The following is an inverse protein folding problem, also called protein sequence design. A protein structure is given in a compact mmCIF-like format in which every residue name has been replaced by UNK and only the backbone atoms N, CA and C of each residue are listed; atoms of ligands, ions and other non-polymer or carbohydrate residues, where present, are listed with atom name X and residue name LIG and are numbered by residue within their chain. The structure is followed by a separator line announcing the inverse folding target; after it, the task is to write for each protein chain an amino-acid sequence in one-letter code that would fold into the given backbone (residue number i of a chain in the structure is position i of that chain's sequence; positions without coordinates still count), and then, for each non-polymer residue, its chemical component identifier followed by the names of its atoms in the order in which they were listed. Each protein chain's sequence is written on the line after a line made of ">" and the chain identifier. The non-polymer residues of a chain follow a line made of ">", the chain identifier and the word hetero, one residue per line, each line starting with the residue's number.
data_IF_390001726723
#
_entry.id   IF_390001726723
#
_cell.length_a   1.000
_cell.length_b   1.000
_cell.length_c   1.000
_cell.angle_alpha   90.00
_cell.angle_beta   90.00
_cell.angle_gamma   90.00
#
_symmetry.space_group_name_H-M   'P 1'
#
loop_
_entity.id
_entity.type
_entity.pdbx_description
1 polymer ?
#
# COMPACT_ATOMS: atom_id res chain seq x y z
N UNK A 1 0.12 34.66 -73.17
CA UNK A 1 0.08 33.15 -72.14
C UNK A 1 0.93 34.04 -70.72
N UNK A 2 0.30 33.86 -69.50
CA UNK A 2 0.98 34.40 -68.65
C UNK A 2 1.22 33.50 -67.84
N UNK A 3 2.58 32.99 -67.76
CA UNK A 3 2.86 31.68 -66.73
C UNK A 3 2.85 32.98 -65.18
N UNK A 4 1.46 32.14 -64.08
CA UNK A 4 1.45 32.42 -62.89
C UNK A 4 2.73 32.30 -62.53
N UNK A 5 3.60 33.22 -61.74
CA UNK A 5 4.76 33.42 -60.65
C UNK A 5 4.01 33.30 -59.44
N UNK A 6 3.89 31.56 -58.96
CA UNK A 6 3.58 31.24 -57.68
C UNK A 6 4.72 31.58 -56.77
N UNK A 7 4.24 33.08 -55.32
CA UNK A 7 4.90 33.36 -54.56
C UNK A 7 5.20 32.25 -53.67
N UNK A 8 6.08 31.79 -53.28
CA UNK A 8 6.63 30.94 -52.47
C UNK A 8 7.01 32.03 -51.72
N UNK A 9 5.94 32.57 -50.57
CA UNK A 9 6.32 33.86 -49.80
C UNK A 9 7.61 33.48 -48.26
N UNK A 10 8.02 33.73 -47.29
CA UNK A 10 9.18 33.46 -46.80
C UNK A 10 8.29 32.59 -45.46
N UNK A 11 7.04 32.44 -45.61
CA UNK A 11 6.54 30.83 -44.52
C UNK A 11 6.58 29.68 -45.06
N UNK A 12 7.40 29.37 -46.27
CA UNK A 12 7.58 27.87 -46.56
C UNK A 12 8.99 27.72 -46.08
N UNK A 13 10.01 28.13 -46.08
CA UNK A 13 11.11 28.22 -45.82
C UNK A 13 11.84 27.58 -44.33
N UNK A 14 10.74 28.02 -43.10
CA UNK A 14 10.46 27.74 -41.83
C UNK A 14 9.66 26.26 -41.62
N UNK A 15 9.36 25.69 -42.09
CA UNK A 15 8.81 25.18 -41.59
C UNK A 15 9.50 23.67 -41.27
N UNK A 16 10.43 23.15 -42.60
CA UNK A 16 11.62 22.32 -42.24
C UNK A 16 12.53 22.47 -41.10
N UNK A 17 12.78 23.13 -40.61
CA UNK A 17 13.34 23.29 -39.87
C UNK A 17 12.93 24.14 -38.51
N UNK A 18 11.12 24.10 -38.16
CA UNK A 18 11.19 24.19 -36.81
C UNK A 18 10.35 22.69 -36.35
N UNK A 19 10.44 22.12 -37.16
CA UNK A 19 9.99 20.45 -37.19
C UNK A 19 10.59 19.55 -36.16
N UNK A 20 12.41 20.00 -36.09
CA UNK A 20 13.33 19.33 -35.28
C UNK A 20 13.20 19.89 -34.13
N UNK A 21 13.14 21.19 -34.05
CA UNK A 21 12.65 22.00 -32.67
C UNK A 21 11.56 21.72 -31.77
N UNK A 22 10.25 21.50 -32.37
CA UNK A 22 9.21 21.23 -31.71
C UNK A 22 9.10 20.01 -31.40
N UNK A 23 9.62 18.55 -32.30
CA UNK A 23 9.79 17.33 -31.59
C UNK A 23 11.18 16.89 -30.76
N UNK A 24 11.60 18.04 -30.87
CA UNK A 24 12.91 18.06 -29.52
C UNK A 24 12.34 18.68 -28.22
N UNK A 25 11.02 19.02 -28.60
CA UNK A 25 10.40 20.22 -27.06
C UNK A 25 9.46 18.94 -26.53
N UNK A 26 9.48 18.39 -27.68
CA UNK A 26 7.63 17.10 -27.45
C UNK A 26 8.26 16.00 -26.40
N UNK A 27 9.76 15.48 -27.25
CA UNK A 27 10.29 14.40 -26.73
C UNK A 27 10.81 15.11 -25.20
N UNK A 28 11.61 16.19 -24.84
CA UNK A 28 11.91 16.11 -23.58
C UNK A 28 10.49 17.09 -23.11
N UNK A 29 9.29 17.16 -23.00
CA UNK A 29 8.23 17.39 -22.01
C UNK A 29 7.66 16.03 -21.85
N UNK A 30 7.92 14.69 -22.76
CA UNK A 30 7.33 13.45 -22.54
C UNK A 30 8.17 12.87 -21.92
N UNK A 31 9.61 12.95 -22.23
CA UNK A 31 10.44 12.10 -20.91
C UNK A 31 10.71 12.73 -19.82
N UNK A 32 10.47 14.02 -19.58
CA UNK A 32 10.54 14.76 -18.12
C UNK A 32 8.98 14.21 -17.16
N UNK A 33 7.93 14.52 -18.06
CA UNK A 33 6.33 13.85 -17.33
C UNK A 33 6.49 12.26 -17.81
N UNK A 34 7.18 11.75 -17.93
CA UNK A 34 7.50 9.71 -17.68
C UNK A 34 8.53 10.06 -16.59
N UNK A 35 9.02 10.79 -16.54
CA UNK A 35 10.64 10.43 -15.15
C UNK A 35 9.45 11.26 -13.95
N UNK A 36 8.80 12.08 -14.09
CA UNK A 36 8.15 12.66 -13.21
C UNK A 36 7.20 11.26 -12.43
N UNK A 37 6.25 10.84 -13.08
CA UNK A 37 5.49 10.11 -13.00
C UNK A 37 6.00 8.36 -12.50
N UNK A 38 7.49 8.11 -12.86
CA UNK A 38 8.20 7.11 -12.20
C UNK A 38 8.81 7.29 -10.50
N UNK A 39 9.06 8.86 -10.66
CA UNK A 39 9.17 9.22 -9.40
C UNK A 39 8.30 9.28 -8.32
N UNK A 40 6.92 9.74 -9.03
CA UNK A 40 5.99 9.60 -7.97
C UNK A 40 5.70 8.38 -7.47
N UNK A 41 5.62 7.64 -8.25
CA UNK A 41 4.83 6.09 -8.41
C UNK A 41 5.89 5.18 -7.20
N UNK A 42 7.32 5.42 -7.54
CA UNK A 42 8.87 4.93 -6.51
C UNK A 42 8.74 5.60 -5.27
N UNK A 43 7.92 7.12 -5.10
CA UNK A 43 8.35 7.44 -4.07
C UNK A 43 6.64 7.57 -3.13
N UNK A 44 5.70 7.00 -3.95
CA UNK A 44 4.16 5.88 -3.29
C UNK A 44 4.63 4.68 -2.84
N UNK A 45 5.35 4.15 -3.35
CA UNK A 45 6.13 2.47 -2.99
C UNK A 45 6.64 2.38 -1.52
N UNK A 46 7.89 3.59 -1.73
CA UNK A 46 8.31 3.91 -0.42
C UNK A 46 7.71 4.12 1.06
N UNK A 47 7.01 4.76 0.83
CA UNK A 47 5.78 5.20 1.74
C UNK A 47 5.31 4.52 2.04
N UNK A 48 4.29 3.44 1.64
CA UNK A 48 3.67 2.20 1.92
C UNK A 48 4.81 1.77 2.63
N UNK A 49 5.84 1.22 2.24
CA UNK A 49 6.73 0.30 3.24
C UNK A 49 7.08 0.91 4.09
N UNK A 50 7.43 2.24 4.44
CA UNK A 50 7.99 2.82 5.46
C UNK A 50 6.61 3.14 6.41
N UNK A 51 5.44 3.20 6.12
CA UNK A 51 4.21 3.04 6.74
C UNK A 51 3.88 1.85 7.28
N UNK A 52 4.62 0.77 6.79
CA UNK A 52 4.02 -0.72 7.27
C UNK A 52 5.15 -0.92 8.47
N UNK A 53 6.04 -0.46 8.25
CA UNK A 53 7.33 -0.94 9.04
C UNK A 53 7.08 -0.13 10.36
N UNK A 54 6.78 0.95 10.47
CA UNK A 54 6.40 1.84 11.45
C UNK A 54 5.04 1.03 12.16
N UNK A 55 4.19 0.81 11.48
CA UNK A 55 2.99 -0.06 11.83
C UNK A 55 3.24 -1.11 12.95
N UNK A 56 4.14 -2.09 11.86
CA UNK A 56 4.77 -3.20 12.23
C UNK A 56 5.95 -3.19 13.45
N UNK A 57 6.44 -2.08 14.05
CA UNK A 57 6.99 -1.73 14.82
C UNK A 57 6.27 -1.60 16.46
N UNK A 58 5.36 -0.94 15.55
CA UNK A 58 4.20 -0.72 16.75
C UNK A 58 3.36 -1.53 17.60
N UNK A 59 2.84 -2.42 16.80
CA UNK A 59 2.51 -4.18 16.99
C UNK A 59 3.09 -4.66 17.53
N UNK A 60 4.10 -5.32 17.51
CA UNK A 60 5.63 -6.16 17.68
C UNK A 60 6.47 -5.53 18.95
N UNK A 61 5.92 -4.04 19.56
CA UNK A 61 6.58 -3.17 20.88
C UNK A 61 6.98 -4.51 21.99
N UNK A 62 5.67 -5.12 22.36
CA UNK A 62 5.64 -5.68 23.47
C UNK A 62 5.89 -7.01 23.63
N UNK A 63 5.98 -8.09 22.12
CA UNK A 63 6.08 -9.37 22.07
C UNK A 63 5.15 -10.44 22.20
N UNK A 64 4.08 -9.93 23.24
CA UNK A 64 2.93 -10.35 23.40
C UNK A 64 1.65 -9.48 23.19
N UNK A 65 0.40 -10.13 22.38
CA UNK A 65 -0.52 -9.38 22.14
C UNK A 65 -2.01 -9.48 22.76
N UNK A 66 -3.01 -9.15 23.10
CA UNK A 66 -3.80 -9.71 23.99
C UNK A 66 -5.36 -8.85 22.85
N UNK A 67 -6.04 -9.45 22.97
CA UNK A 67 -7.33 -8.60 21.81
C UNK A 67 -7.92 -6.83 22.49
N UNK A 68 -7.67 -6.89 23.77
CA UNK A 68 -7.70 -5.86 24.25
C UNK A 68 -6.69 -4.51 24.20
N UNK A 69 -5.69 -4.98 24.31
CA UNK A 69 -4.28 -4.32 23.81
C UNK A 69 -4.87 -4.00 22.39
N UNK A 70 -4.72 -4.86 21.39
CA UNK A 70 -4.69 -4.32 20.32
C UNK A 70 -5.68 -3.49 19.76
N UNK A 71 -6.57 -3.42 20.51
CA UNK A 71 -8.04 -2.30 20.39
C UNK A 71 -7.55 -1.34 20.63
N UNK A 72 -6.63 -0.72 21.68
CA UNK A 72 -6.98 0.29 22.61
C UNK A 72 -5.33 0.72 21.86
N UNK A 73 -4.29 -0.20 20.94
CA UNK A 73 -3.52 0.72 19.97
C UNK A 73 -3.97 0.85 18.79
N UNK A 74 -5.46 0.03 18.20
CA UNK A 74 -5.95 0.88 17.00
C UNK A 74 -6.45 2.04 17.64
N UNK A 75 -7.36 2.39 18.39
CA UNK A 75 -7.46 4.08 18.53
C UNK A 75 -6.94 4.78 18.98
N UNK A 76 -5.30 4.50 19.80
CA UNK A 76 -4.72 5.69 20.19
C UNK A 76 -3.53 5.91 19.06
N UNK A 77 -3.23 4.72 18.42
CA UNK A 77 -1.70 5.16 17.67
C UNK A 77 -2.19 4.72 16.26
N UNK A 78 -2.45 3.54 16.22
CA UNK A 78 -2.34 2.80 14.59
C UNK A 78 -2.81 3.68 13.49
N UNK A 79 -4.48 3.75 14.09
CA UNK A 79 -5.44 4.95 12.92
C UNK A 79 -5.26 6.31 12.76
N UNK A 80 -4.91 6.69 13.79
CA UNK A 80 -3.96 8.07 13.52
C UNK A 80 -2.56 8.31 12.70
N UNK A 81 -1.73 7.39 12.71
CA UNK A 81 -0.62 6.84 11.85
C UNK A 81 -0.74 6.62 10.75
N UNK A 82 -1.48 5.70 10.36
CA UNK A 82 -1.90 5.28 9.00
C UNK A 82 -2.55 6.35 8.37
N UNK A 83 -3.69 7.23 8.94
CA UNK A 83 -4.36 8.21 8.58
C UNK A 83 -3.43 9.48 8.29
N UNK A 84 -2.35 10.00 8.94
CA UNK A 84 -1.51 10.75 8.55
C UNK A 84 -0.89 10.41 7.57
N UNK A 85 -0.68 9.37 7.54
CA UNK A 85 0.59 8.57 6.03
C UNK A 85 0.02 8.11 4.98
N UNK A 86 -1.64 8.78 5.06
CA UNK A 86 -2.69 8.36 3.56
C UNK A 86 -2.42 7.47 2.92
N UNK A 87 -2.58 6.40 3.56
CA UNK A 87 -2.73 4.81 3.12
C UNK A 87 -3.74 3.83 4.17
N UNK A 88 -3.98 2.98 3.25
CA UNK A 88 -5.16 2.02 3.83
C UNK A 88 -4.16 0.99 4.73
N UNK A 89 -4.65 0.42 6.14
CA UNK A 89 -4.55 -0.88 6.54
C UNK A 89 -4.90 -1.89 7.18
N UNK A 90 -4.71 -2.58 7.36
CA UNK A 90 -5.22 -3.90 7.92
C UNK A 90 -4.35 -4.48 8.77
N UNK A 91 -5.02 -4.46 9.98
CA UNK A 91 -3.74 -5.36 10.93
C UNK A 91 -5.19 -6.53 11.47
N UNK A 92 -4.31 -8.00 11.17
CA UNK A 92 -4.88 -8.82 12.06
C UNK A 92 -4.25 -9.51 12.71
N UNK A 93 -4.86 -10.43 14.30
CA UNK A 93 -4.30 -11.29 14.76
C UNK A 93 -5.03 -12.40 15.20
N UNK A 94 -3.70 -13.21 14.73
CA UNK A 94 -4.34 -14.89 14.68
C UNK A 94 -4.13 -15.58 15.78
N UNK A 95 -4.44 -16.61 16.11
CA UNK A 95 -4.44 -17.21 17.65
C UNK A 95 -4.02 -18.98 16.94
N UNK A 96 -3.08 -19.30 17.35
CA UNK A 96 -2.56 -20.50 16.89
C UNK A 96 -2.72 -21.73 17.89
N UNK A 97 -3.49 -21.69 19.16
CA UNK A 97 -3.28 -22.50 19.98
C UNK A 97 -3.56 -23.75 19.82
N UNK A 98 -4.36 -24.16 19.05
CA UNK A 98 -4.26 -25.83 18.62
C UNK A 98 -3.23 -26.22 17.78
N UNK A 99 -1.64 -25.12 17.86
CA UNK A 99 -1.00 -25.43 16.74
C UNK A 99 -1.12 -24.62 15.27
N UNK A 100 0.03 -24.35 14.35
CA UNK A 100 0.00 -23.73 13.35
C UNK A 100 -0.74 -24.37 12.10
N UNK A 101 -1.61 -23.97 11.88
CA UNK A 101 -2.14 -24.60 10.58
C UNK A 101 -1.86 -23.99 9.37
N UNK A 102 -1.03 -24.50 8.07
CA UNK A 102 -0.63 -24.04 6.84
C UNK A 102 -2.19 -23.93 6.20
N UNK A 103 -2.34 -22.38 5.85
CA UNK A 103 -3.69 -21.81 5.69
C UNK A 103 -3.30 -22.03 3.70
N UNK A 104 -4.14 -22.81 3.22
CA UNK A 104 -3.82 -22.76 2.26
C UNK A 104 -4.36 -21.85 1.03
N UNK A 105 -5.12 -21.11 1.33
CA UNK A 105 -5.22 -19.38 0.90
C UNK A 105 -5.00 -18.52 1.08
N UNK A 106 -4.26 -17.75 0.51
CA UNK A 106 -2.95 -16.79 0.71
C UNK A 106 -4.52 -15.19 1.08
N UNK A 107 -5.46 -15.63 0.96
CA UNK A 107 -6.45 -14.50 1.18
C UNK A 107 -7.45 -14.21 2.14
N UNK A 108 -6.88 -15.57 3.21
CA UNK A 108 -7.73 -15.45 4.14
C UNK A 108 -7.39 -14.32 5.38
N UNK A 109 -6.13 -14.07 5.23
CA UNK A 109 -4.97 -13.10 6.11
C UNK A 109 -5.90 -11.39 6.00
N UNK A 110 -6.59 -11.32 4.58
CA UNK A 110 -7.00 -10.20 4.09
C UNK A 110 -8.25 -9.65 5.02
N UNK A 111 -9.21 -11.01 5.48
CA UNK A 111 -10.16 -11.13 6.14
C UNK A 111 -10.47 -10.67 7.77
N UNK A 112 -10.99 -9.53 8.05
CA UNK A 112 -10.91 -9.28 9.11
C UNK A 112 -12.14 -10.04 10.28
N UNK A 113 -13.04 -10.96 9.60
CA UNK A 113 -13.91 -11.70 10.18
C UNK A 113 -13.14 -13.01 10.77
N UNK A 114 -12.54 -13.10 10.16
CA UNK A 114 -11.75 -14.87 10.27
C UNK A 114 -10.14 -14.64 11.45
N UNK A 115 -10.15 -13.05 12.09
CA UNK A 115 -9.16 -12.90 12.93
C UNK A 115 -9.77 -12.73 14.11
N UNK A 116 -8.51 -13.08 15.01
CA UNK A 116 -8.99 -13.48 16.67
C UNK A 116 -8.96 -11.75 17.07
N UNK A 117 -8.72 -10.68 16.28
CA UNK A 117 -9.18 -9.47 16.49
C UNK A 117 -8.33 -8.83 15.00
N UNK A 118 -8.72 -7.45 14.95
CA UNK A 118 -8.61 -6.95 13.24
C UNK A 118 -8.58 -5.40 14.52
N UNK A 119 -7.93 -4.38 13.53
CA UNK A 119 -7.74 -3.11 13.62
C UNK A 119 -7.12 -2.70 11.78
N UNK A 120 -8.70 -1.34 11.51
CA UNK A 120 -8.06 -1.03 10.41
C UNK A 120 -8.58 0.31 10.71
N UNK A 121 -7.83 1.19 9.61
CA UNK A 121 -8.43 3.17 9.57
C UNK A 121 -9.64 3.02 8.22
N UNK A 122 -10.22 2.09 8.04
CA UNK A 122 -10.98 1.86 7.34
C UNK A 122 -12.40 1.26 7.75
N UNK A 123 -13.95 1.10 7.06
CA UNK A 123 -14.78 0.33 7.97
C UNK A 123 -14.55 -1.24 7.32
N UNK A 124 -14.66 -1.67 8.03
CA UNK A 124 -14.26 -3.17 7.79
C UNK A 124 -15.56 -4.15 6.45
N UNK A 125 -16.24 -3.40 6.53
CA UNK A 125 -17.22 -4.09 5.29
C UNK A 125 -16.31 -3.63 3.74
N UNK A 126 -15.91 -1.91 3.66
CA UNK A 126 -14.62 -1.99 2.78
C UNK A 126 -13.56 -2.08 2.50
N UNK A 127 -13.67 -3.83 3.39
CA UNK A 127 -12.42 -4.44 3.20
C UNK A 127 -12.84 -5.36 2.40
N UNK A 128 -12.48 -5.92 1.03
CA UNK A 128 -12.64 -6.88 -0.17
C UNK A 128 -11.37 -7.32 0.15
N UNK A 129 -10.70 -8.69 0.42
CA UNK A 129 -9.95 -9.80 0.21
C UNK A 129 -9.28 -9.42 -1.48
N UNK A 130 -9.98 -9.76 -1.93
CA UNK A 130 -9.19 -9.93 -3.66
C UNK A 130 -9.35 -8.63 -3.92
N UNK A 131 -9.80 -7.45 -3.50
CA UNK A 131 -9.71 -6.00 -4.05
C UNK A 131 -8.37 -5.15 -3.19
N UNK A 132 -7.65 -6.08 -1.88
CA UNK A 132 -6.52 -5.51 -1.79
C UNK A 132 -5.37 -6.32 -2.08
N UNK A 133 -5.56 -7.70 -2.25
CA UNK A 133 -4.42 -8.44 -3.07
C UNK A 133 -4.56 -7.77 -3.97
N UNK A 134 -5.48 -7.23 -5.24
CA UNK A 134 -5.41 -7.01 -6.41
C UNK A 134 -4.24 -5.17 -6.45
N UNK A 135 -4.41 -4.65 -5.27
CA UNK A 135 -3.72 -3.85 -5.15
C UNK A 135 -2.11 -3.96 -4.91
N UNK A 136 -1.87 -4.89 -4.94
CA UNK A 136 0.15 -4.89 -4.30
C UNK A 136 -0.01 -4.93 -3.19
N UNK A 137 -0.33 -5.28 -2.22
CA UNK A 137 -0.29 -4.82 -0.79
C UNK A 137 1.58 -5.11 -0.23
N UNK A 138 1.66 -4.43 0.95
CA UNK A 138 2.95 -5.02 1.49
C UNK A 138 2.10 -5.70 2.61
N UNK A 139 2.56 -7.34 2.80
CA UNK A 139 1.92 -7.77 4.01
C UNK A 139 3.79 -8.42 5.34
N UNK A 140 3.09 -7.86 5.76
CA UNK A 140 4.18 -8.30 6.95
C UNK A 140 3.33 -9.38 8.18
N UNK A 141 3.94 -10.38 8.23
CA UNK A 141 3.55 -11.02 9.28
C UNK A 141 4.94 -11.57 10.51
N UNK A 142 4.49 -11.47 11.71
CA UNK A 142 5.16 -11.84 13.03
C UNK A 142 4.74 -13.14 13.80
N UNK A 143 5.48 -13.54 14.51
CA UNK A 143 5.32 -14.25 15.58
C UNK A 143 4.73 -13.37 16.75
N UNK A 144 3.89 -13.63 17.07
CA UNK A 144 3.34 -12.97 18.87
C UNK A 144 2.76 -14.06 19.82
N UNK A 145 3.00 -13.91 21.24
CA UNK A 145 2.60 -14.62 22.11
C UNK A 145 1.03 -13.99 22.15
N UNK A 146 0.35 -14.51 22.54
CA UNK A 146 -1.22 -14.46 22.39
C UNK A 146 -1.95 -15.36 23.64
N UNK A 147 -2.81 -15.20 24.42
CA UNK A 147 -3.13 -16.27 25.17
C UNK A 147 -3.90 -17.35 24.56
N UNK A 148 -3.25 -18.32 25.35
CA UNK A 148 -3.89 -19.61 25.35
C UNK A 148 -4.01 -20.79 25.80
N UNK A 149 -5.36 -21.61 26.41
CA UNK A 149 -6.32 -22.13 25.15
C UNK A 149 -7.23 -21.13 24.81
N UNK A 150 -7.74 -20.34 25.72
CA UNK A 150 -8.88 -19.19 25.62
C UNK A 150 -8.08 -17.96 26.08
N UNK A 151 -8.76 -17.02 26.08
CA UNK A 151 -8.55 -15.03 26.10
C UNK A 151 -8.13 -15.37 27.36
N UNK A 152 -8.58 -16.10 28.57
CA UNK A 152 -8.21 -15.46 29.40
C UNK A 152 -7.70 -16.20 30.40
N UNK A 153 -6.33 -17.07 29.59
CA UNK A 153 -5.50 -17.86 29.97
C UNK A 153 -4.33 -17.64 30.62
N UNK A 154 -3.80 -17.99 31.78
CA UNK A 154 -2.54 -17.22 32.38
C UNK A 154 -1.06 -17.68 31.41
N UNK A 155 -1.41 -18.63 30.56
CA UNK A 155 -0.49 -19.17 29.59
C UNK A 155 -0.19 -18.53 28.20
N UNK A 156 0.76 -18.19 27.70
CA UNK A 156 0.85 -17.68 26.32
C UNK A 156 1.77 -18.62 25.41
N UNK A 157 0.36 -18.75 24.40
CA UNK A 157 0.80 -19.60 23.16
C UNK A 157 1.43 -18.90 21.66
N UNK A 158 0.93 -19.16 20.85
CA UNK A 158 1.89 -19.04 19.47
C UNK A 158 0.61 -18.28 18.84
N UNK A 159 1.05 -16.79 18.37
CA UNK A 159 0.01 -16.04 17.52
C UNK A 159 0.65 -15.44 16.15
N UNK A 160 -0.19 -14.99 15.28
CA UNK A 160 0.26 -14.16 14.22
C UNK A 160 0.02 -12.58 14.35
N UNK A 161 0.70 -11.86 13.78
CA UNK A 161 0.16 -10.29 13.50
C UNK A 161 0.48 -9.96 11.84
N UNK A 162 -0.96 -10.27 11.41
CA UNK A 162 -0.36 -9.71 9.93
C UNK A 162 -0.72 -8.17 9.64
N UNK A 163 0.47 -7.38 9.43
CA UNK A 163 0.54 -5.95 9.18
C UNK A 163 0.19 -5.61 7.59
N UNK A 164 -0.99 -5.82 7.05
CA UNK A 164 -1.31 -5.50 5.56
C UNK A 164 -1.82 -3.49 5.32
N UNK A 165 -0.40 -3.73 4.23
CA UNK A 165 -0.52 -1.74 4.08
C UNK A 165 -0.84 -1.68 2.50
N UNK A 166 -1.30 -0.90 2.11
CA UNK A 166 -2.13 -0.43 0.18
C UNK A 166 -2.45 1.26 0.55
N UNK A 167 -2.93 1.03 -1.07
CA UNK A 167 -3.39 2.44 -1.01
C UNK A 167 -4.65 2.35 -2.00
#
# INVERSE_FOLDING_TARGET
>A
MVARRAFVGPLGDDIPSIFPIVAGVLLFIGTMAYAASLVAEKNSYLEVRKTSLGLSYIVTERGQMKKADLETLCADKLRKFGTNARVKFLITLERECPGYVFETDPKTTYDPNTAYAACSNLDFDAIKPDEVAARSPVVLNYPVAVPCPDEGSFTDGFGMINVIVWR
#
